data_IF_162982848299
#
_entry.id   IF_162982848299
#
_cell.length_a   1.000
_cell.length_b   1.000
_cell.length_c   1.000
_cell.angle_alpha   90.00
_cell.angle_beta   90.00
_cell.angle_gamma   90.00
#
_symmetry.space_group_name_H-M   'P 1'
#
loop_
_entity.id
_entity.type
_entity.pdbx_description
1 polymer ?
#
# COMPACT_ATOMS: atom_id res chain seq x y z
N UNK A 1 6.43 14.47 -34.21
CA UNK A 1 6.74 14.25 -32.91
C UNK A 1 7.64 12.20 -32.92
N UNK A 2 7.27 11.66 -33.55
CA UNK A 2 7.95 10.13 -33.61
C UNK A 2 9.07 10.35 -34.73
N UNK A 3 9.11 11.26 -36.21
CA UNK A 3 9.92 11.53 -36.85
C UNK A 3 11.37 12.19 -36.52
N UNK A 4 10.94 13.39 -35.62
CA UNK A 4 11.89 14.01 -35.12
C UNK A 4 12.89 13.26 -33.99
N UNK A 5 12.02 12.35 -33.53
CA UNK A 5 12.91 11.68 -32.05
C UNK A 5 13.36 10.17 -32.96
N UNK A 6 13.18 10.22 -34.01
CA UNK A 6 14.22 9.01 -34.74
C UNK A 6 15.60 9.73 -35.13
N UNK A 7 15.41 10.82 -35.62
CA UNK A 7 16.57 11.76 -35.85
C UNK A 7 17.88 11.87 -34.95
N UNK A 8 16.91 12.34 -33.85
CA UNK A 8 18.44 11.78 -33.25
C UNK A 8 19.03 10.54 -32.48
N UNK A 9 18.54 9.43 -33.02
CA UNK A 9 18.86 8.18 -32.98
C UNK A 9 20.13 7.69 -33.68
N UNK A 10 20.69 8.65 -34.73
CA UNK A 10 21.48 8.34 -35.55
C UNK A 10 23.15 9.16 -35.07
N UNK A 11 23.15 9.99 -34.42
CA UNK A 11 24.29 10.98 -33.92
C UNK A 11 24.76 10.82 -32.46
N UNK A 12 24.28 9.37 -32.14
CA UNK A 12 25.13 9.33 -30.47
C UNK A 12 26.30 8.05 -31.11
N UNK A 13 26.22 7.91 -32.15
CA UNK A 13 27.10 6.93 -32.43
C UNK A 13 28.45 7.42 -32.67
N UNK A 14 29.25 8.78 -32.56
CA UNK A 14 30.35 9.01 -33.22
C UNK A 14 30.60 9.23 -31.40
N UNK A 15 32.21 8.96 -30.91
CA UNK A 15 32.66 9.55 -29.65
C UNK A 15 32.83 10.74 -29.59
N UNK A 16 33.21 11.77 -31.05
CA UNK A 16 32.99 13.41 -30.81
C UNK A 16 31.60 13.52 -30.26
N UNK A 17 30.85 13.54 -30.84
CA UNK A 17 29.37 13.91 -30.16
C UNK A 17 28.73 13.67 -28.85
N UNK A 18 29.20 12.88 -27.95
CA UNK A 18 29.27 12.61 -26.76
C UNK A 18 29.99 13.17 -26.09
N UNK A 19 31.47 12.81 -26.02
CA UNK A 19 32.82 13.83 -25.40
C UNK A 19 31.92 15.80 -25.62
N UNK A 20 31.39 16.05 -27.14
CA UNK A 20 31.18 17.30 -27.21
C UNK A 20 30.47 17.76 -26.18
N UNK A 21 28.90 16.95 -26.00
CA UNK A 21 28.19 16.93 -25.14
C UNK A 21 28.77 17.07 -23.92
N UNK A 22 29.13 16.57 -23.37
CA UNK A 22 29.99 16.48 -21.50
C UNK A 22 30.40 17.84 -21.52
N UNK A 23 31.22 18.12 -22.58
CA UNK A 23 31.88 19.65 -22.86
C UNK A 23 30.66 20.55 -22.69
N UNK A 24 30.15 20.72 -23.10
CA UNK A 24 28.78 21.83 -23.19
C UNK A 24 28.09 21.61 -21.79
N UNK A 25 27.44 20.47 -21.19
CA UNK A 25 27.26 20.31 -20.27
C UNK A 25 27.78 20.40 -18.70
N UNK A 26 29.14 20.61 -18.99
CA UNK A 26 30.44 21.37 -18.19
C UNK A 26 30.13 22.60 -17.92
N UNK A 27 30.56 23.30 -19.41
CA UNK A 27 30.17 24.95 -19.62
C UNK A 27 28.55 25.43 -19.18
N UNK A 28 27.73 24.77 -19.53
CA UNK A 28 26.21 24.99 -18.73
C UNK A 28 26.10 24.55 -17.58
N UNK A 29 27.04 24.22 -16.80
CA UNK A 29 26.33 23.27 -15.58
C UNK A 29 25.12 22.76 -15.37
N UNK A 30 25.01 22.01 -16.38
CA UNK A 30 23.92 20.74 -16.51
C UNK A 30 24.58 19.57 -16.02
N UNK A 31 23.73 18.68 -15.11
CA UNK A 31 23.80 17.28 -14.83
C UNK A 31 24.26 16.44 -15.86
N UNK A 32 25.89 15.83 -15.85
CA UNK A 32 26.56 14.86 -17.03
C UNK A 32 25.65 13.95 -17.12
N UNK A 33 24.81 13.72 -18.25
CA UNK A 33 23.98 13.13 -18.10
C UNK A 33 23.80 12.35 -19.45
N UNK A 34 23.96 11.11 -20.10
CA UNK A 34 23.51 10.48 -21.26
C UNK A 34 21.88 10.77 -21.43
N UNK A 35 21.59 10.95 -23.45
CA UNK A 35 20.34 11.24 -23.49
C UNK A 35 19.59 9.43 -23.28
N UNK A 36 18.59 9.30 -22.82
CA UNK A 36 18.12 8.38 -22.92
C UNK A 36 17.07 7.95 -23.71
N UNK A 37 17.37 6.99 -24.53
CA UNK A 37 16.68 6.01 -25.38
C UNK A 37 15.13 6.03 -25.86
N UNK A 38 14.06 6.23 -26.03
CA UNK A 38 12.61 5.34 -26.19
C UNK A 38 13.00 4.14 -26.36
N UNK A 39 12.69 3.34 -25.96
CA UNK A 39 12.23 1.73 -25.77
C UNK A 39 10.54 1.61 -26.14
N UNK A 40 10.24 1.67 -27.51
CA UNK A 40 8.69 1.44 -27.73
C UNK A 40 7.85 0.23 -27.01
N UNK A 41 8.43 -1.11 -26.09
CA UNK A 41 7.59 -1.41 -25.39
C UNK A 41 7.42 -1.11 -23.78
N UNK A 42 8.16 -0.02 -23.44
CA UNK A 42 8.10 0.61 -21.90
C UNK A 42 7.52 2.07 -22.36
N UNK A 43 6.70 2.51 -22.24
CA UNK A 43 6.31 3.53 -22.12
C UNK A 43 6.90 4.82 -21.08
N UNK A 44 7.44 3.82 -20.20
CA UNK A 44 8.66 4.80 -19.01
C UNK A 44 9.27 5.30 -19.27
N UNK A 45 10.29 4.56 -20.58
CA UNK A 45 11.26 5.19 -21.37
C UNK A 45 10.97 6.36 -22.32
N UNK A 46 9.73 6.23 -22.84
CA UNK A 46 9.68 7.94 -23.65
C UNK A 46 9.37 9.05 -22.39
N UNK A 47 8.70 8.20 -21.59
CA UNK A 47 8.79 9.76 -20.52
C UNK A 47 10.21 10.11 -19.65
N UNK A 48 11.30 9.02 -19.93
CA UNK A 48 12.31 9.15 -19.22
C UNK A 48 13.55 10.09 -19.88
N UNK A 49 12.78 9.43 -21.54
CA UNK A 49 13.87 9.98 -22.36
C UNK A 49 13.51 11.99 -22.90
N UNK A 50 12.28 11.80 -22.70
CA UNK A 50 12.06 13.42 -22.56
C UNK A 50 11.95 14.14 -21.75
N UNK A 51 11.98 13.61 -20.41
CA UNK A 51 12.67 14.32 -19.20
C UNK A 51 13.48 14.71 -19.30
N UNK A 52 14.40 13.53 -19.74
CA UNK A 52 16.16 13.66 -19.80
C UNK A 52 16.31 15.30 -21.15
N UNK A 53 15.81 14.72 -21.84
CA UNK A 53 15.58 16.00 -23.01
C UNK A 53 16.07 16.83 -22.57
N UNK A 54 14.40 17.66 -21.57
CA UNK A 54 14.29 18.75 -21.20
C UNK A 54 15.37 19.37 -19.82
N UNK A 55 15.88 18.41 -19.15
CA UNK A 55 16.89 18.53 -18.04
C UNK A 55 18.23 19.31 -19.27
N UNK A 56 18.39 18.16 -20.49
CA UNK A 56 19.94 18.80 -21.55
C UNK A 56 19.65 19.63 -22.16
N UNK A 57 18.65 20.36 -22.26
CA UNK A 57 18.11 20.59 -23.77
C UNK A 57 18.90 22.22 -24.26
N UNK A 58 19.83 22.69 -23.20
CA UNK A 58 21.11 23.54 -23.70
C UNK A 58 22.19 23.40 -24.09
N UNK A 59 22.38 22.24 -23.12
CA UNK A 59 23.91 21.44 -23.70
C UNK A 59 23.10 20.98 -25.39
N UNK A 60 22.36 20.37 -25.49
CA UNK A 60 21.90 19.61 -26.87
C UNK A 60 21.72 20.62 -27.97
N UNK A 61 21.00 22.08 -27.67
CA UNK A 61 21.25 23.38 -28.61
C UNK A 61 22.45 23.43 -27.98
N UNK A 62 23.50 23.72 -27.50
CA UNK A 62 24.62 24.49 -27.67
C UNK A 62 25.75 23.22 -28.59
N UNK A 63 25.51 22.32 -28.47
CA UNK A 63 26.47 21.19 -28.69
C UNK A 63 25.62 21.04 -31.13
N UNK A 64 24.34 21.21 -31.05
CA UNK A 64 24.09 20.81 -32.47
C UNK A 64 24.30 22.47 -33.29
N UNK A 65 24.53 23.30 -32.64
CA UNK A 65 25.02 24.88 -33.18
C UNK A 65 26.91 24.61 -33.61
N UNK A 66 27.14 24.03 -33.22
CA UNK A 66 29.02 22.98 -33.67
C UNK A 66 29.08 23.14 -35.20
N UNK A 67 30.22 23.74 -35.46
CA UNK A 67 30.62 23.04 -36.91
C UNK A 67 31.24 21.52 -37.14
N UNK A 68 31.38 20.87 -36.19
CA UNK A 68 31.73 19.77 -36.10
C UNK A 68 30.28 18.87 -36.19
N UNK A 69 29.00 19.27 -35.86
CA UNK A 69 27.78 18.70 -35.71
C UNK A 69 26.68 18.95 -37.04
N UNK A 70 27.27 20.52 -37.46
CA UNK A 70 26.75 21.38 -38.33
C UNK A 70 26.08 20.66 -39.86
N UNK A 71 27.22 19.32 -40.07
CA UNK A 71 27.59 18.44 -40.90
C UNK A 71 26.26 17.71 -41.17
N UNK A 72 25.68 17.32 -39.80
CA UNK A 72 24.71 16.64 -39.86
C UNK A 72 23.01 17.09 -39.99
N UNK A 73 22.54 17.26 -41.09
CA UNK A 73 21.69 18.00 -41.36
C UNK A 73 20.34 17.44 -40.45
N UNK A 74 20.10 16.55 -39.86
CA UNK A 74 19.45 15.68 -38.86
C UNK A 74 19.31 15.76 -37.65
N UNK A 75 19.59 17.03 -37.39
CA UNK A 75 19.48 17.52 -35.78
C UNK A 75 18.47 18.57 -36.27
N UNK A 76 17.70 18.05 -35.26
CA UNK A 76 16.17 18.80 -35.10
C UNK A 76 16.11 19.12 -33.60
N UNK A 77 16.00 20.51 -33.08
CA UNK A 77 16.10 20.88 -31.80
C UNK A 77 14.29 21.46 -31.28
N UNK A 78 13.54 20.51 -30.36
CA UNK A 78 12.61 21.35 -30.18
C UNK A 78 12.32 23.06 -30.11
N UNK A 79 11.42 23.58 -31.16
CA UNK A 79 11.23 24.63 -30.45
C UNK A 79 10.78 25.18 -29.26
N UNK A 80 10.83 26.26 -29.09
CA UNK A 80 10.21 27.00 -27.29
C UNK A 80 9.06 26.65 -27.03
N UNK A 81 8.03 26.46 -27.88
CA UNK A 81 6.59 26.25 -27.62
C UNK A 81 6.60 24.67 -27.65
N UNK A 82 6.95 23.70 -28.41
CA UNK A 82 6.91 22.24 -28.03
C UNK A 82 8.15 22.00 -26.73
N UNK A 83 8.71 23.01 -25.84
CA UNK A 83 9.51 22.26 -25.07
C UNK A 83 8.66 23.35 -24.41
N UNK A 84 7.89 24.09 -23.78
CA UNK A 84 6.99 24.35 -23.34
C UNK A 84 5.91 23.01 -22.55
N UNK A 85 5.21 22.87 -23.69
CA UNK A 85 4.45 21.67 -24.12
C UNK A 85 5.00 20.45 -23.73
N UNK A 86 6.16 20.13 -23.84
CA UNK A 86 6.68 19.17 -23.30
C UNK A 86 7.14 19.03 -21.87
N UNK A 87 7.38 20.46 -21.18
CA UNK A 87 7.55 20.46 -19.77
C UNK A 87 6.04 20.01 -19.18
N UNK A 88 5.28 21.04 -19.72
CA UNK A 88 3.44 20.47 -18.91
C UNK A 88 3.24 19.12 -18.87
N UNK A 89 3.30 18.47 -20.33
CA UNK A 89 3.19 16.75 -20.40
C UNK A 89 3.70 16.07 -19.46
N UNK A 90 4.84 16.12 -19.31
CA UNK A 90 6.05 15.66 -17.92
C UNK A 90 5.26 16.04 -16.99
N UNK A 91 5.58 17.38 -16.10
CA UNK A 91 4.48 17.60 -15.07
C UNK A 91 3.45 16.61 -15.13
N UNK A 92 2.72 16.65 -15.90
CA UNK A 92 1.09 15.82 -15.96
C UNK A 92 1.32 13.81 -15.75
N UNK A 93 2.18 13.75 -16.52
CA UNK A 93 2.61 12.32 -16.55
C UNK A 93 3.73 11.96 -15.41
N UNK A 94 3.82 13.18 -14.42
CA UNK A 94 4.83 12.43 -13.26
C UNK A 94 4.04 11.72 -12.48
N UNK A 95 2.59 11.70 -11.89
CA UNK A 95 2.53 10.94 -11.06
C UNK A 95 2.18 9.73 -11.24
N UNK A 96 1.65 8.98 -12.87
CA UNK A 96 1.91 7.82 -12.90
C UNK A 96 3.36 7.08 -13.15
N UNK A 97 3.95 8.51 -13.37
CA UNK A 97 5.41 7.26 -13.27
C UNK A 97 6.08 7.07 -11.96
N UNK A 98 5.55 8.04 -11.10
CA UNK A 98 6.05 7.32 -10.07
C UNK A 98 4.95 6.41 -8.95
N UNK A 99 4.07 6.28 -9.37
CA UNK A 99 2.84 5.31 -9.18
C UNK A 99 3.68 3.72 -9.78
N UNK A 100 3.74 3.77 -11.10
CA UNK A 100 4.64 2.77 -11.95
C UNK A 100 5.76 2.38 -11.46
N UNK A 101 6.72 3.10 -10.80
CA UNK A 101 7.75 2.97 -10.00
C UNK A 101 7.68 2.36 -8.74
N UNK A 102 7.00 2.98 -8.32
CA UNK A 102 6.61 2.37 -6.71
C UNK A 102 5.97 0.83 -7.25
N UNK A 103 4.51 0.76 -7.65
CA UNK A 103 3.76 -0.33 -7.91
C UNK A 103 5.00 -1.75 -8.47
N UNK A 104 5.76 -1.20 -9.21
CA UNK A 104 7.24 -1.89 -10.03
C UNK A 104 8.42 -2.57 -8.89
N UNK A 105 8.88 -1.85 -7.77
CA UNK A 105 9.77 -1.67 -7.04
C UNK A 105 9.10 -2.23 -5.44
N UNK A 106 7.98 -1.85 -5.44
CA UNK A 106 7.25 -2.70 -3.98
C UNK A 106 7.37 -4.48 -3.48
N UNK A 107 7.88 -4.72 -2.85
CA UNK A 107 8.08 -6.19 -2.52
C UNK A 107 6.95 -6.83 -1.27
N UNK A 108 6.15 -5.58 -1.02
CA UNK A 108 5.30 -5.80 -0.23
C UNK A 108 3.86 -6.28 -0.55
N UNK A 109 2.57 -6.03 -0.43
CA UNK A 109 1.15 -6.20 -0.34
C UNK A 109 1.05 -5.00 -1.23
N UNK A 110 0.26 -4.85 -2.27
CA UNK A 110 0.05 -4.28 -3.00
C UNK A 110 -1.33 -3.26 -3.06
N UNK A 111 -2.15 -5.01 -3.03
CA UNK A 111 -3.73 -4.48 -3.11
C UNK A 111 -4.34 -3.31 -2.50
N UNK A 112 -3.66 -3.26 -1.15
CA UNK A 112 -4.16 -2.11 -0.28
C UNK A 112 -3.94 -0.92 -0.91
N UNK A 113 -3.20 -0.58 -1.65
CA UNK A 113 -2.85 0.55 -2.51
C UNK A 113 -3.65 1.45 -3.67
N UNK A 114 -4.26 0.06 -4.19
CA UNK A 114 -4.81 0.29 -5.51
C UNK A 114 -5.76 1.09 -5.73
N UNK A 115 -6.87 1.16 -4.94
CA UNK A 115 -8.26 2.27 -5.01
C UNK A 115 -7.62 3.89 -4.24
N UNK A 116 -6.81 3.78 -3.49
CA UNK A 116 -6.01 5.01 -2.66
C UNK A 116 -5.20 5.79 -4.01
N UNK A 117 -4.21 4.71 -4.32
CA UNK A 117 -3.78 5.30 -5.73
C UNK A 117 -4.51 5.96 -7.18
N UNK A 118 -5.87 5.43 -7.36
CA UNK A 118 -6.64 5.09 -8.31
C UNK A 118 -7.00 6.65 -8.23
N UNK A 119 -7.91 6.93 -7.07
CA UNK A 119 -8.38 8.20 -6.36
C UNK A 119 -7.29 9.52 -6.67
N UNK A 120 -6.35 8.90 -6.26
CA UNK A 120 -5.23 10.00 -6.30
C UNK A 120 -4.75 10.66 -7.42
N UNK A 121 -4.79 9.35 -8.52
CA UNK A 121 -4.98 9.98 -9.87
C UNK A 121 -6.12 10.60 -10.49
N UNK A 122 -7.09 10.25 -10.00
CA UNK A 122 -7.99 10.54 -10.98
C UNK A 122 -7.98 12.50 -10.25
N UNK A 123 -7.87 12.82 -8.80
CA UNK A 123 -7.96 13.91 -8.56
C UNK A 123 -6.69 14.94 -9.13
N UNK A 124 -5.59 13.94 -9.54
CA UNK A 124 -4.54 14.90 -10.23
C UNK A 124 -4.47 15.40 -11.51
N UNK A 125 -5.90 14.59 -12.48
CA UNK A 125 -6.12 14.58 -13.58
C UNK A 125 -7.73 15.59 -13.73
N UNK A 126 -7.99 15.97 -12.52
CA UNK A 126 -9.09 17.10 -12.26
C UNK A 126 -9.07 18.33 -13.45
N UNK A 127 -10.00 18.80 -14.44
CA UNK A 127 -9.23 19.92 -15.45
C UNK A 127 -9.61 21.30 -14.43
N UNK A 128 -8.26 22.00 -14.83
CA UNK A 128 -7.73 22.95 -14.19
C UNK A 128 -7.81 24.03 -15.71
N UNK A 129 -8.59 25.49 -15.12
CA UNK A 129 -8.69 26.07 -16.06
C UNK A 129 -7.78 26.93 -16.50
N UNK A 130 -6.36 26.72 -16.20
CA UNK A 130 -5.09 27.43 -16.00
C UNK A 130 -4.16 26.04 -17.34
N UNK A 131 -4.95 25.24 -17.58
CA UNK A 131 -4.17 24.19 -18.32
C UNK A 131 -4.25 24.55 -19.73
N UNK A 132 -3.29 23.93 -20.75
CA UNK A 132 -3.02 24.38 -22.13
C UNK A 132 -4.33 23.60 -22.66
N UNK A 133 -4.40 23.39 -24.09
CA UNK A 133 -5.43 22.66 -24.24
C UNK A 133 -4.95 21.68 -24.58
N UNK A 134 -3.78 20.65 -24.62
CA UNK A 134 -2.79 19.61 -24.83
C UNK A 134 -3.07 19.15 -23.63
N UNK A 135 -2.59 19.83 -22.62
CA UNK A 135 -2.60 19.12 -21.20
C UNK A 135 -4.37 19.06 -20.50
N UNK A 136 -5.12 19.60 -20.98
CA UNK A 136 -6.72 19.28 -20.96
C UNK A 136 -7.12 18.08 -21.63
N UNK A 137 -6.34 17.63 -23.55
CA UNK A 137 -6.74 16.35 -23.66
C UNK A 137 -6.18 15.77 -23.07
N UNK A 138 -4.55 15.47 -22.80
CA UNK A 138 -4.18 14.58 -21.97
C UNK A 138 -4.93 14.10 -21.10
N UNK A 139 -5.05 14.58 -20.03
CA UNK A 139 -5.64 14.36 -18.57
C UNK A 139 -7.24 13.90 -18.66
N UNK A 140 -7.99 14.84 -19.93
CA UNK A 140 -9.32 14.03 -20.00
C UNK A 140 -9.39 12.69 -20.36
N UNK A 141 -7.77 12.34 -21.15
CA UNK A 141 -7.66 11.02 -21.61
C UNK A 141 -7.30 9.89 -20.50
N UNK A 142 -6.19 10.47 -19.92
CA UNK A 142 -6.01 9.26 -18.78
C UNK A 142 -6.91 8.90 -18.06
N UNK A 143 -7.31 10.09 -17.43
CA UNK A 143 -8.72 10.43 -16.55
C UNK A 143 -9.89 9.07 -17.23
N UNK A 144 -10.14 9.15 -18.46
CA UNK A 144 -11.30 8.70 -19.15
C UNK A 144 -10.85 6.98 -18.79
N UNK A 145 -9.79 6.70 -18.99
CA UNK A 145 -9.09 5.66 -19.76
C UNK A 145 -9.05 4.74 -17.48
N UNK A 146 -8.83 5.70 -16.81
CA UNK A 146 -8.71 5.28 -15.31
C UNK A 146 -10.07 5.20 -14.58
N UNK A 147 -11.04 6.23 -15.32
CA UNK A 147 -12.57 6.16 -14.49
C UNK A 147 -13.36 4.53 -14.37
N UNK A 148 -13.10 4.03 -15.38
CA UNK A 148 -14.31 2.93 -15.62
C UNK A 148 -13.37 1.74 -14.89
N UNK A 149 -11.97 1.69 -14.88
CA UNK A 149 -11.50 0.51 -13.95
C UNK A 149 -11.75 0.43 -12.75
N UNK A 150 -12.07 -0.94 -11.62
CA UNK A 150 -13.18 -1.30 -10.78
C UNK A 150 -13.69 -0.43 -10.22
N UNK A 151 -14.85 -0.63 -11.39
CA UNK A 151 -15.99 -0.43 -10.70
C UNK A 151 -16.87 -1.29 -10.71
N UNK A 152 -16.55 -2.74 -10.66
CA UNK A 152 -17.89 -3.90 -10.11
C UNK A 152 -17.53 -3.37 -8.27
N UNK A 153 -18.83 -3.41 -8.25
CA UNK A 153 -19.23 -3.41 -6.54
C UNK A 153 -18.60 -4.26 -6.27
N UNK A 154 -18.49 -5.51 -6.30
CA UNK A 154 -18.17 -6.34 -5.16
C UNK A 154 -16.42 -7.06 -5.29
N UNK A 155 -15.62 -6.45 -6.11
CA UNK A 155 -14.33 -6.11 -6.18
C UNK A 155 -13.75 -4.72 -5.60
N UNK A 156 -14.80 -3.70 -5.71
CA UNK A 156 -15.00 -2.30 -4.92
C UNK A 156 -14.91 -2.84 -3.31
N UNK A 157 -15.77 -3.65 -3.20
CA UNK A 157 -16.06 -3.91 -1.50
C UNK A 157 -14.55 -4.09 -1.17
N UNK A 158 -14.36 -5.60 -1.94
CA UNK A 158 -12.90 -6.53 -1.30
C UNK A 158 -11.60 -5.39 -1.64
N UNK A 159 -11.42 -4.73 -2.65
CA UNK A 159 -10.00 -3.73 -2.09
C UNK A 159 -10.55 -2.56 -1.31
N UNK A 160 -11.67 -1.81 -0.81
CA UNK A 160 -11.76 -1.19 0.19
C UNK A 160 -11.15 -2.10 2.17
N UNK A 161 -11.71 -3.44 1.78
CA UNK A 161 -11.76 -3.66 2.56
C UNK A 161 -10.07 -4.31 2.92
N UNK A 162 -9.57 -4.53 2.11
CA UNK A 162 -8.02 -4.53 1.53
C UNK A 162 -7.53 -3.60 2.20
N UNK A 163 -7.82 -2.61 1.92
CA UNK A 163 -7.40 -0.68 2.26
C UNK A 163 -7.47 -0.77 3.92
N UNK A 164 -8.67 -0.96 4.72
CA UNK A 164 -8.91 -0.57 5.57
C UNK A 164 -8.37 -2.09 6.45
N UNK A 165 -7.95 -3.33 6.35
CA UNK A 165 -7.17 -4.15 7.40
C UNK A 165 -5.62 -3.55 6.84
N UNK A 166 -5.03 -2.90 6.07
CA UNK A 166 -3.58 -2.21 5.93
C UNK A 166 -3.59 -1.07 7.04
N UNK A 167 -2.59 -1.18 8.15
CA UNK A 167 -2.86 -0.26 8.98
C UNK A 167 -1.92 1.24 9.01
N UNK A 168 -1.39 1.39 7.60
CA UNK A 168 -0.91 2.07 6.74
C UNK A 168 -2.05 2.70 6.59
N UNK A 169 -2.99 2.63 6.09
CA UNK A 169 -4.32 2.89 5.53
C UNK A 169 -5.21 2.87 5.63
N UNK A 170 -5.85 2.13 6.96
CA UNK A 170 -6.94 2.58 7.87
C UNK A 170 -7.72 3.66 7.85
N UNK A 171 -6.95 4.66 7.79
CA UNK A 171 -7.92 5.91 7.90
C UNK A 171 -9.10 6.20 6.83
N UNK A 172 -8.68 5.43 5.94
CA UNK A 172 -9.48 5.42 4.31
C UNK A 172 -9.31 6.79 3.56
N UNK A 173 -8.45 8.02 4.01
CA UNK A 173 -8.81 9.31 3.24
C UNK A 173 -9.37 9.45 1.71
N UNK A 174 -9.16 8.22 1.29
CA UNK A 174 -9.57 8.50 -0.34
C UNK A 174 -11.10 8.34 -0.33
N UNK A 175 -11.99 7.85 0.53
CA UNK A 175 -13.47 7.96 1.31
C UNK A 175 -13.81 9.02 1.53
N UNK A 176 -15.38 9.43 1.71
CA UNK A 176 -15.92 9.84 2.92
C UNK A 176 -16.70 8.69 4.15
N UNK A 177 -16.60 10.04 5.00
CA UNK A 177 -17.42 9.36 6.23
C UNK A 177 -17.93 8.66 6.60
N UNK A 178 -19.09 8.59 5.57
CA UNK A 178 -20.41 7.45 5.67
C UNK A 178 -19.90 5.72 5.04
N UNK A 179 -18.92 6.10 3.56
CA UNK A 179 -18.68 5.21 3.23
C UNK A 179 -17.43 4.72 4.01
N UNK A 180 -16.45 4.86 4.62
CA UNK A 180 -15.63 4.70 5.54
C UNK A 180 -16.52 3.34 6.59
N UNK A 181 -17.40 4.39 7.82
CA UNK A 181 -18.67 3.83 8.45
C UNK A 181 -19.38 1.81 7.39
N UNK A 182 -19.37 2.25 6.26
CA UNK A 182 -19.81 1.17 5.98
C UNK A 182 -18.67 0.14 5.75
N UNK A 183 -17.97 0.70 5.20
CA UNK A 183 -16.75 -0.43 4.74
C UNK A 183 -16.14 -1.18 6.43
N UNK A 184 -16.22 -0.34 7.06
CA UNK A 184 -15.86 -0.87 8.90
C UNK A 184 -17.12 -1.76 9.39
N UNK A 185 -18.34 -1.55 9.27
CA UNK A 185 -19.39 -2.18 9.47
C UNK A 185 -20.09 -3.51 8.62
N UNK A 186 -19.58 -3.62 7.34
CA UNK A 186 -19.02 -4.97 6.66
C UNK A 186 -18.48 -5.66 6.99
N UNK A 187 -16.76 -5.35 7.25
CA UNK A 187 -16.08 -5.77 7.90
C UNK A 187 -15.87 -6.59 9.12
N UNK A 188 -16.74 -5.76 10.20
CA UNK A 188 -17.45 -5.95 11.07
C UNK A 188 -17.97 -7.75 11.23
N UNK A 189 -18.75 -7.13 10.58
CA UNK A 189 -20.00 -8.55 10.14
C UNK A 189 -19.26 -9.92 9.78
N UNK A 190 -18.27 -9.65 8.97
CA UNK A 190 -17.23 -10.80 8.29
C UNK A 190 -16.66 -11.41 9.53
N UNK A 191 -15.72 -10.38 9.97
CA UNK A 191 -15.28 -10.83 11.39
C UNK A 191 -16.30 -11.79 11.66
N UNK A 192 -17.18 -11.70 12.34
CA UNK A 192 -18.14 -12.44 13.48
C UNK A 192 -18.33 -13.27 12.98
N UNK A 193 -18.97 -13.49 11.88
CA UNK A 193 -19.23 -14.17 11.04
C UNK A 193 -18.01 -15.41 10.95
N UNK A 194 -16.54 -14.67 10.56
CA UNK A 194 -15.30 -15.89 10.36
C UNK A 194 -15.47 -16.69 11.69
N UNK A 195 -15.45 -15.52 12.98
CA UNK A 195 -15.30 -16.25 14.70
C UNK A 195 -16.57 -17.55 14.73
N UNK A 196 -17.76 -17.06 14.35
CA UNK A 196 -18.47 -17.93 14.45
C UNK A 196 -18.66 -19.15 13.83
N UNK A 197 -18.51 -19.35 12.62
CA UNK A 197 -18.03 -20.64 11.71
C UNK A 197 -16.76 -21.00 12.67
N UNK A 198 -15.66 -20.63 13.15
CA UNK A 198 -14.17 -21.53 13.81
C UNK A 198 -15.00 -21.75 15.21
N UNK A 199 -15.94 -21.11 16.08
CA UNK A 199 -16.05 -21.74 16.81
C UNK A 199 -17.19 -23.27 16.87
N UNK A 200 -17.92 -23.00 15.84
CA UNK A 200 -18.81 -24.12 15.62
C UNK A 200 -17.79 -25.27 14.80
N UNK A 201 -16.71 -25.18 13.96
CA UNK A 201 -15.49 -25.99 13.92
C UNK A 201 -15.00 -26.92 15.11
N UNK A 202 -14.77 -25.85 15.58
CA UNK A 202 -13.63 -26.16 17.08
C UNK A 202 -14.46 -27.24 18.03
N UNK A 203 -15.92 -26.73 18.26
CA UNK A 203 -17.01 -27.70 19.06
C UNK A 203 -17.30 -29.29 18.07
N UNK A 204 -17.17 -28.87 16.93
CA UNK A 204 -17.55 -30.22 16.24
C UNK A 204 -16.64 -31.32 16.22
N UNK A 205 -14.88 -30.69 16.29
CA UNK A 205 -13.45 -31.57 16.21
C UNK A 205 -13.37 -32.15 17.46
N UNK A 206 -14.11 -31.48 18.60
CA UNK A 206 -13.46 -31.77 20.68
C UNK A 206 -14.30 -32.70 20.87
N UNK A 207 -16.02 -33.19 20.00
CA UNK A 207 -16.90 -34.34 20.05
C UNK A 207 -16.34 -35.56 19.39
N UNK A 208 -15.56 -35.70 18.17
CA UNK A 208 -14.76 -36.95 17.93
C UNK A 208 -14.03 -37.60 18.44
N UNK A 209 -13.34 -36.73 19.64
CA UNK A 209 -11.93 -37.04 20.56
C UNK A 209 -12.45 -37.87 21.76
N UNK A 210 -14.12 -37.80 22.32
CA UNK A 210 -14.17 -38.39 23.32
C UNK A 210 -15.01 -40.10 23.33
N UNK A 211 -13.90 -40.90 22.81
CA UNK A 211 -14.39 -42.19 22.03
C UNK A 211 -13.34 -43.25 22.49
N UNK A 212 -12.64 -43.54 23.40
CA UNK A 212 -11.81 -44.61 23.74
C UNK A 212 -11.90 -44.56 25.64
N UNK A 213 -12.63 -45.10 26.31
CA UNK A 213 -12.16 -45.47 27.62
C UNK A 213 -12.28 -46.88 27.26
N UNK A 214 -10.56 -47.61 27.82
CA UNK A 214 -10.09 -49.06 28.11
C UNK A 214 -10.28 -48.70 29.43
N UNK A 215 -10.41 -49.96 30.23
CA UNK A 215 -10.39 -50.42 31.58
C UNK A 215 -9.31 -51.32 32.31
N UNK A 216 -8.88 -50.88 33.86
CA UNK A 216 -8.33 -51.38 34.38
C UNK A 216 -6.82 -51.88 34.24
N UNK A 217 -6.12 -51.65 35.28
CA UNK A 217 -5.53 -52.11 36.41
C UNK A 217 -4.93 -51.41 37.51
N UNK A 218 -4.91 -52.62 38.85
CA UNK A 218 -5.02 -51.82 39.88
C UNK A 218 -3.86 -52.43 40.27
N UNK A 219 -2.80 -51.57 40.80
CA UNK A 219 -1.70 -51.98 41.55
C UNK A 219 -1.38 -50.97 42.73
N UNK A 220 -1.66 -51.22 44.29
CA UNK A 220 -0.49 -50.49 44.94
C UNK A 220 0.93 -49.97 45.35
N UNK A 221 0.84 -49.27 45.80
CA UNK A 221 2.59 -49.21 46.39
C UNK A 221 2.45 -47.87 47.27
N UNK A 222 2.44 -47.40 48.65
CA UNK A 222 2.82 -46.71 49.78
C UNK A 222 3.88 -46.10 49.39
N UNK A 223 3.88 -44.98 49.71
CA UNK A 223 5.18 -43.93 50.28
C UNK A 223 4.50 -42.70 50.06
N UNK A 224 4.46 -42.35 51.70
CA UNK A 224 4.20 -40.95 52.32
C UNK A 224 5.21 -39.87 52.16
N UNK A 225 4.58 -38.79 52.04
CA UNK A 225 5.21 -37.58 52.82
C UNK A 225 3.83 -36.20 52.55
N UNK A 226 4.48 -36.13 53.91
CA UNK A 226 3.17 -34.41 53.80
C UNK A 226 3.25 -33.44 53.07
N UNK A 227 2.00 -32.67 53.06
CA UNK A 227 1.73 -31.84 51.86
C UNK A 227 2.74 -30.31 52.46
N UNK A 228 2.61 -29.05 52.03
CA UNK A 228 3.00 -28.01 52.44
C UNK A 228 1.47 -26.96 53.05
N UNK A 229 1.94 -26.44 53.90
CA UNK A 229 0.67 -25.77 54.60
C UNK A 229 -0.07 -24.64 53.50
N UNK A 230 -0.94 -24.32 53.45
CA UNK A 230 -1.95 -23.52 52.95
C UNK A 230 -1.53 -21.83 53.35
N UNK A 231 -1.56 -21.33 51.72
CA UNK A 231 -1.41 -19.51 51.81
C UNK A 231 -2.49 -18.65 52.51
N UNK A 232 -1.63 -17.83 53.49
CA UNK A 232 -2.58 -17.19 53.94
C UNK A 232 -3.86 -16.43 52.87
N UNK A 233 -4.97 -16.38 53.84
CA UNK A 233 -5.99 -15.89 52.84
C UNK A 233 -5.98 -14.50 52.71
N UNK A 234 -5.85 -13.98 50.67
CA UNK A 234 -6.17 -12.58 50.83
C UNK A 234 -7.29 -12.00 51.03
N UNK A 235 -6.75 -10.95 51.76
CA UNK A 235 -8.02 -10.15 52.02
C UNK A 235 -8.96 -9.37 51.50
N UNK A 236 -10.29 -10.06 51.48
CA UNK A 236 -10.93 -9.01 50.08
C UNK A 236 -10.84 -7.43 50.16
N UNK A 237 -10.84 -6.77 49.67
CA UNK A 237 -10.85 -5.19 49.83
C UNK A 237 -12.43 -5.22 50.12
N UNK A 238 -12.48 -4.03 50.98
CA UNK A 238 -14.15 -3.50 51.63
C UNK A 238 -15.15 -3.31 50.20
N UNK A 239 -14.45 -2.89 48.94
CA UNK A 239 -15.29 -2.68 47.83
C UNK A 239 -15.92 -3.81 47.40
N UNK A 240 -14.81 -4.81 47.40
CA UNK A 240 -15.24 -6.01 46.53
C UNK A 240 -15.96 -7.15 48.04
N UNK A 241 -15.90 -6.70 49.13
CA UNK A 241 -17.18 -7.46 50.09
C UNK A 241 -18.12 -6.65 50.07
N UNK A 242 -18.46 -5.36 49.70
CA UNK A 242 -19.71 -4.25 49.88
C UNK A 242 -20.30 -4.48 48.72
N UNK A 243 -19.12 -4.44 47.28
CA UNK A 243 -20.28 -4.72 46.17
C UNK A 243 -20.24 -5.70 45.34
N UNK A 244 -19.12 -6.69 46.08
CA UNK A 244 -18.91 -7.65 44.72
C UNK A 244 -19.97 -8.55 44.22
N UNK A 245 -20.75 -8.61 45.28
CA UNK A 245 -22.08 -9.17 44.96
C UNK A 245 -23.17 -8.75 43.98
N UNK A 246 -23.15 -7.29 43.81
CA UNK A 246 -24.15 -6.68 43.56
C UNK A 246 -23.69 -5.80 42.15
N UNK A 247 -22.42 -6.00 41.87
CA UNK A 247 -21.08 -5.75 40.62
C UNK A 247 -20.75 -7.51 40.54
N UNK A 248 -21.17 -8.76 40.24
CA UNK A 248 -20.62 -9.74 40.05
C UNK A 248 -20.43 -9.09 38.40
N UNK A 249 -19.99 -9.28 37.61
CA UNK A 249 -19.40 -9.10 36.49
C UNK A 249 -19.74 -10.55 36.13
N UNK A 250 -21.17 -10.71 35.83
CA UNK A 250 -21.60 -11.93 34.96
C UNK A 250 -20.48 -12.33 33.90
N UNK A 251 -19.86 -13.39 33.98
CA UNK A 251 -18.88 -13.48 32.49
C UNK A 251 -20.46 -14.08 31.56
N UNK A 252 -21.06 -13.10 31.30
CA UNK A 252 -22.01 -12.62 30.53
C UNK A 252 -21.04 -12.94 29.46
N UNK A 253 -21.02 -14.00 28.09
CA UNK A 253 -20.16 -14.84 27.42
C UNK A 253 -20.32 -13.13 26.16
N UNK A 254 -19.83 -11.97 25.84
CA UNK A 254 -20.10 -10.96 25.77
C UNK A 254 -20.36 -11.40 24.02
N UNK A 255 -21.29 -11.45 23.61
CA UNK A 255 -22.04 -12.05 22.03
C UNK A 255 -20.33 -11.32 21.10
N UNK A 256 -20.34 -12.11 20.13
CA UNK A 256 -19.29 -12.29 19.51
C UNK A 256 -18.79 -10.64 18.68
N UNK A 257 -20.28 -10.07 18.91
CA UNK A 257 -20.37 -9.04 18.06
C UNK A 257 -19.77 -7.77 18.60
N UNK A 258 -20.12 -7.51 19.73
CA UNK A 258 -19.31 -6.65 20.88
C UNK A 258 -18.43 -6.41 21.34
N UNK A 259 -17.13 -7.48 20.76
CA UNK A 259 -15.91 -8.37 21.16
C UNK A 259 -15.20 -7.68 19.78
N UNK A 260 -15.37 -8.33 18.77
CA UNK A 260 -15.24 -7.71 17.42
C UNK A 260 -15.66 -5.68 17.07
N UNK A 261 -16.28 -5.59 17.07
CA UNK A 261 -16.88 -4.15 17.64
C UNK A 261 -16.17 -3.25 18.54
N UNK A 262 -15.46 -3.75 19.84
CA UNK A 262 -14.53 -3.33 20.87
C UNK A 262 -13.26 -2.94 19.82
N UNK A 263 -12.76 -4.31 19.61
CA UNK A 263 -11.46 -4.70 18.42
C UNK A 263 -11.51 -3.83 17.20
N UNK A 264 -12.31 -3.46 16.40
CA UNK A 264 -12.18 -2.70 15.69
C UNK A 264 -12.23 -1.48 15.93
N UNK A 265 -12.94 -0.81 16.86
CA UNK A 265 -13.12 0.57 17.44
C UNK A 265 -11.33 1.00 17.69
N UNK A 266 -10.38 -0.17 18.59
CA UNK A 266 -9.81 -0.08 19.16
C UNK A 266 -8.72 0.28 17.65
N UNK A 267 -8.51 -0.52 16.53
CA UNK A 267 -7.84 -0.75 16.05
C UNK A 267 -7.81 0.66 14.67
N UNK A 268 -9.14 1.58 14.64
CA UNK A 268 -9.18 2.50 14.28
C UNK A 268 -8.50 3.50 14.87
N UNK A 269 -8.79 3.71 16.15
CA UNK A 269 -8.00 4.68 17.04
C UNK A 269 -6.90 4.71 17.32
N UNK A 270 -6.32 3.59 17.27
CA UNK A 270 -4.64 3.06 17.06
C UNK A 270 -4.15 4.34 15.87
N UNK A 271 -2.73 4.90 16.31
CA UNK A 271 -2.10 5.34 15.32
C UNK A 271 -1.80 4.56 14.59
N UNK A 272 -1.64 5.66 12.81
CA UNK A 272 -0.98 4.45 11.58
C UNK A 272 0.56 4.03 11.75
N UNK A 273 0.78 3.52 11.18
CA UNK A 273 2.22 3.07 11.19
C UNK A 273 2.59 3.86 9.93
N UNK A 274 4.17 3.79 9.75
CA UNK A 274 4.75 4.54 8.84
C UNK A 274 4.15 3.50 7.15
N UNK A 275 4.45 4.67 6.21
CA UNK A 275 4.49 3.78 5.23
C UNK A 275 5.26 3.27 4.65
N UNK A 276 6.80 2.55 4.94
CA UNK A 276 7.61 2.60 4.58
C UNK A 276 7.98 1.13 5.40
N UNK A 277 6.75 0.91 6.55
CA UNK A 277 7.04 -0.47 7.26
C UNK A 277 5.76 -1.23 6.95
N UNK A 278 6.63 -2.70 6.33
CA UNK A 278 6.09 -3.76 6.62
C UNK A 278 4.68 -3.52 7.36
N UNK A 279 3.57 -3.96 7.17
CA UNK A 279 2.00 -3.57 7.31
C UNK A 279 2.05 -5.39 8.04
N UNK A 280 2.71 -6.45 7.41
CA UNK A 280 2.24 -7.26 8.53
C UNK A 280 3.20 -7.72 9.77
N UNK A 281 4.23 -6.76 10.05
CA UNK A 281 4.65 -6.53 11.12
C UNK A 281 4.38 -6.23 12.33
N UNK A 282 3.32 -5.34 12.02
CA UNK A 282 2.37 -4.79 12.66
C UNK A 282 1.49 -5.93 13.43
N UNK A 283 0.89 -7.31 12.45
CA UNK A 283 0.59 -8.14 12.94
C UNK A 283 0.92 -8.92 13.98
N UNK A 284 2.56 -8.89 13.72
CA UNK A 284 3.85 -9.77 14.57
C UNK A 284 3.90 -8.94 15.95
N UNK A 285 3.80 -7.79 15.88
CA UNK A 285 4.56 -6.76 17.27
C UNK A 285 3.30 -6.17 17.82
N UNK A 286 1.94 -6.42 17.56
CA UNK A 286 0.94 -6.62 18.62
C UNK A 286 1.09 -8.09 19.32
N UNK A 287 1.14 -7.86 20.44
CA UNK A 287 1.01 -8.91 21.60
C UNK A 287 -0.32 -9.54 21.35
N UNK A 288 -0.56 -9.83 20.27
CA UNK A 288 -2.11 -10.96 19.69
C UNK A 288 -1.61 -12.27 19.91
N UNK A 289 0.03 -12.70 20.03
CA UNK A 289 0.13 -13.72 20.52
C UNK A 289 -0.15 -14.17 21.82
N UNK A 290 -0.40 -13.04 23.19
CA UNK A 290 -0.61 -13.39 24.34
C UNK A 290 -2.35 -13.40 24.23
N UNK A 291 -2.98 -12.80 23.51
CA UNK A 291 -4.37 -12.52 22.94
C UNK A 291 -4.88 -14.03 22.56
N UNK A 292 -4.37 -14.72 21.83
CA UNK A 292 -4.49 -15.60 21.03
C UNK A 292 -4.15 -17.13 21.50
N UNK A 293 -3.27 -17.01 22.37
CA UNK A 293 -2.12 -18.07 23.30
C UNK A 293 -3.89 -18.02 24.61
N UNK A 294 -3.90 -17.05 24.93
CA UNK A 294 -4.94 -17.27 25.96
C UNK A 294 -6.01 -17.55 25.53
N UNK A 295 -6.96 -17.90 24.57
CA UNK A 295 -8.05 -18.44 24.23
C UNK A 295 -7.59 -20.00 24.03
N UNK A 296 -6.62 -20.59 23.86
CA UNK A 296 -6.10 -21.40 23.85
C UNK A 296 -5.41 -23.03 24.37
N UNK A 297 -4.62 -21.70 25.90
CA UNK A 297 -4.19 -22.34 27.28
C UNK A 297 -5.13 -22.46 28.21
N UNK A 298 -5.98 -23.52 28.56
CA UNK A 298 -6.84 -23.94 29.63
C UNK A 298 -7.29 -25.44 29.73
N UNK A 299 -6.37 -26.36 29.01
CA UNK A 299 -6.58 -27.53 29.32
C UNK A 299 -4.91 -28.26 29.65
N UNK A 300 -4.79 -28.02 30.71
CA UNK A 300 -3.98 -29.16 31.54
C UNK A 300 -3.15 -28.94 32.61
#
# INVERSE_FOLDING_TARGET
MQSHVLQTRQLYKQHTSTHLAECKQEMLNVPKHKLIHDVPTRWNSSYDMVERYLEQQAAVYSASTEKALKKNKNINTLGDQDVRMAEEVIEVLKPLKTITTLMCTETTQSVSMILLLKTMLLKSMEPNEKDCPTVKEVKAAIRGSLKDRYTDPALQDFLHKCTAVDPRFKALSHVDNACREQIYNSLTTEIVAIEEQRKATETAGAMSSTGRADPEESGESSSSSPPPPPPPPIKKSAMAELFGELFKTEERNKPALQLVKGEVTSYMSADSTSLDSDPLAWVENMDLLEYWNRGGARKQ
#
